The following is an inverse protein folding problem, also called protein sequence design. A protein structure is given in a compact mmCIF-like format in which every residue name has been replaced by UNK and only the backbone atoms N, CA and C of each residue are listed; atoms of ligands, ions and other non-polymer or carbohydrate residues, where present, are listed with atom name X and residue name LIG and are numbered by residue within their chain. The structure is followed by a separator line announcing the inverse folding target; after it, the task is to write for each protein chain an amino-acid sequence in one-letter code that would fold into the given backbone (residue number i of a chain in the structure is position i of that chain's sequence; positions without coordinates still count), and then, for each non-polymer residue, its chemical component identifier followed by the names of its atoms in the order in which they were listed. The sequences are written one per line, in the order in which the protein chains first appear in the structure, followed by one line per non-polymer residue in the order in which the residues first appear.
data_IF_545848480418
#
_entry.id   IF_545848480418
#
_cell.length_a   1.000
_cell.length_b   1.000
_cell.length_c   1.000
_cell.angle_alpha   90.00
_cell.angle_beta   90.00
_cell.angle_gamma   90.00
#
_symmetry.space_group_name_H-M   'P 1'
#
loop_
_entity.id
_entity.type
_entity.pdbx_description
1 polymer ?
#
# COMPACT_ATOMS: atom_id res chain seq x y z
N UNK A 1 2.89 45.73 -22.80
CA UNK A 1 4.05 45.91 -21.85
C UNK A 1 3.81 45.41 -20.48
N UNK A 2 4.09 45.70 -20.06
CA UNK A 2 3.95 46.07 -18.44
C UNK A 2 3.01 44.73 -17.67
N UNK A 3 1.98 44.48 -18.70
CA UNK A 3 1.43 43.27 -18.78
C UNK A 3 1.65 42.48 -18.90
N UNK A 4 2.55 42.05 -19.00
CA UNK A 4 3.47 40.50 -19.23
C UNK A 4 3.32 39.52 -17.91
N UNK A 5 3.64 40.90 -16.74
CA UNK A 5 3.78 40.56 -15.66
C UNK A 5 2.96 38.83 -15.50
N UNK A 6 1.78 39.18 -15.57
CA UNK A 6 0.66 38.89 -15.42
C UNK A 6 0.77 37.73 -15.17
N UNK A 7 1.35 37.19 -16.46
CA UNK A 7 1.21 35.88 -16.61
C UNK A 7 1.90 35.12 -15.73
N UNK A 8 3.05 35.60 -15.50
CA UNK A 8 4.20 34.52 -14.76
C UNK A 8 2.89 34.11 -13.33
N UNK A 9 1.91 34.87 -13.03
CA UNK A 9 1.35 34.41 -11.94
C UNK A 9 0.08 33.45 -12.33
N UNK A 10 0.43 33.34 -13.60
CA UNK A 10 -0.83 32.16 -13.61
C UNK A 10 -0.04 30.72 -13.83
N UNK A 11 1.19 31.03 -13.63
CA UNK A 11 1.82 29.32 -13.73
C UNK A 11 2.20 28.91 -12.57
N UNK A 12 2.11 29.75 -11.80
CA UNK A 12 2.25 29.56 -10.20
C UNK A 12 0.65 28.87 -10.08
N UNK A 13 0.21 29.34 -9.93
CA UNK A 13 -1.17 28.53 -9.30
C UNK A 13 -1.44 26.63 -10.18
N UNK A 14 -0.57 27.01 -11.36
CA UNK A 14 -0.79 25.58 -12.26
C UNK A 14 0.07 24.94 -11.35
N UNK A 15 1.01 25.06 -10.85
CA UNK A 15 2.16 24.68 -10.11
C UNK A 15 1.42 23.82 -8.47
N UNK A 16 0.75 24.98 -8.08
CA UNK A 16 0.08 24.87 -6.85
C UNK A 16 -1.16 23.62 -6.67
N UNK A 17 -1.75 23.68 -8.09
CA UNK A 17 -2.81 22.47 -7.91
C UNK A 17 -2.26 21.16 -8.06
N UNK A 18 -1.37 21.60 -9.01
CA UNK A 18 -0.24 19.68 -8.78
C UNK A 18 0.19 19.40 -7.82
N UNK A 19 0.61 19.85 -6.42
CA UNK A 19 1.02 19.49 -5.66
C UNK A 19 -0.24 18.52 -4.63
N UNK A 20 -1.84 18.98 -5.11
CA UNK A 20 -2.57 18.37 -3.84
C UNK A 20 -2.43 16.81 -4.41
N UNK A 21 -2.01 15.98 -5.37
CA UNK A 21 -2.48 14.59 -5.60
C UNK A 21 -1.52 14.25 -4.73
N UNK A 22 -1.63 13.03 -4.49
CA UNK A 22 -0.72 12.19 -4.09
C UNK A 22 -1.02 10.65 -5.03
N UNK A 23 0.44 10.26 -5.07
CA UNK A 23 0.67 9.15 -6.48
C UNK A 23 0.10 7.79 -5.40
N UNK A 24 0.08 6.74 -6.53
CA UNK A 24 0.19 5.76 -6.20
C UNK A 24 0.86 5.16 -5.00
N UNK A 25 2.50 5.56 -4.93
CA UNK A 25 2.94 5.47 -4.07
C UNK A 25 2.88 6.22 -2.64
N UNK A 26 2.88 7.20 -3.00
CA UNK A 26 2.51 7.58 -1.14
C UNK A 26 1.20 7.31 -0.61
N UNK A 27 -0.12 6.68 -1.16
CA UNK A 27 -1.33 6.11 -0.92
C UNK A 27 -0.78 4.52 0.27
N UNK A 28 0.18 4.30 -0.15
CA UNK A 28 0.82 2.89 0.37
C UNK A 28 2.23 3.20 1.47
N UNK A 29 2.62 4.26 1.57
CA UNK A 29 3.70 4.54 2.10
C UNK A 29 2.93 4.30 4.03
N UNK A 30 3.84 4.22 4.70
CA UNK A 30 3.71 3.88 6.19
C UNK A 30 3.40 2.48 6.33
N UNK A 31 2.94 2.04 7.97
CA UNK A 31 2.81 0.42 8.63
C UNK A 31 1.61 0.31 8.18
N UNK A 32 1.27 -0.89 7.68
CA UNK A 32 -0.20 -1.59 7.73
C UNK A 32 0.31 -2.91 8.42
N UNK A 33 -0.95 -2.97 9.67
CA UNK A 33 -1.16 -4.17 10.07
C UNK A 33 -2.54 -5.23 9.70
N UNK A 34 -2.64 -6.32 10.11
CA UNK A 34 -3.35 -7.33 9.83
C UNK A 34 -4.44 -6.69 10.71
N UNK A 35 -5.49 -6.82 10.31
CA UNK A 35 -6.83 -6.59 10.88
C UNK A 35 -8.33 -8.19 11.00
N UNK A 36 -8.15 -8.56 9.17
CA UNK A 36 -9.12 -9.81 9.54
C UNK A 36 -8.65 -10.23 8.02
N UNK A 37 -9.91 -11.42 8.64
CA UNK A 37 -9.11 -12.24 6.69
C UNK A 37 -10.47 -13.09 6.57
N UNK A 38 -11.29 -12.45 5.30
CA UNK A 38 -11.79 -13.05 4.51
C UNK A 38 -12.30 -14.16 4.16
N UNK A 39 -13.20 -15.25 4.31
CA UNK A 39 -13.64 -16.30 3.42
C UNK A 39 -12.84 -17.02 4.34
N UNK A 40 -12.51 -17.23 5.39
CA UNK A 40 -12.21 -18.62 6.58
C UNK A 40 -13.09 -19.10 6.88
N UNK A 41 -13.42 -20.34 6.88
CA UNK A 41 -14.01 -21.55 7.76
C UNK A 41 -14.38 -20.81 9.51
N UNK A 42 -16.00 -20.99 10.00
CA UNK A 42 -15.80 -20.67 11.11
C UNK A 42 -14.52 -21.55 11.99
N UNK A 43 -14.49 -22.19 12.02
CA UNK A 43 -13.61 -23.30 13.07
C UNK A 43 -12.18 -22.88 12.85
N UNK A 44 -12.07 -22.03 11.72
CA UNK A 44 -10.27 -21.75 11.32
C UNK A 44 -10.13 -20.22 11.72
N UNK A 45 -11.38 -20.03 12.19
CA UNK A 45 -11.60 -18.08 12.50
C UNK A 45 -10.41 -17.38 13.46
N UNK A 46 -10.77 -18.51 14.50
CA UNK A 46 -9.50 -17.58 15.78
C UNK A 46 -8.35 -17.40 15.58
N UNK A 47 -8.07 -18.74 14.78
CA UNK A 47 -6.56 -19.12 14.47
C UNK A 47 -5.96 -18.07 13.67
N UNK A 48 -7.16 -18.07 12.32
CA UNK A 48 -6.22 -17.09 11.03
C UNK A 48 -6.32 -15.50 11.90
N UNK A 49 -7.59 -15.03 12.55
CA UNK A 49 -7.45 -13.88 12.88
C UNK A 49 -5.85 -13.44 13.94
N UNK A 50 -5.56 -14.87 14.38
CA UNK A 50 -4.23 -14.19 15.49
C UNK A 50 -2.83 -14.20 14.35
N UNK A 51 -3.19 -15.09 13.99
CA UNK A 51 -1.77 -14.97 12.74
C UNK A 51 -2.11 -13.67 11.92
N UNK A 52 -3.29 -13.48 11.40
CA UNK A 52 -3.15 -11.93 10.88
C UNK A 52 -2.92 -10.98 11.64
N UNK A 53 -3.14 -10.77 12.80
CA UNK A 53 -3.17 -9.87 13.27
C UNK A 53 -1.22 -9.37 13.30
N UNK A 54 -0.94 -10.29 13.48
CA UNK A 54 0.43 -10.39 14.20
C UNK A 54 1.67 -10.23 12.87
N UNK A 55 0.58 -10.24 11.35
CA UNK A 55 1.13 -9.73 10.56
C UNK A 55 1.12 -8.50 10.03
N UNK A 56 2.28 -8.03 9.23
CA UNK A 56 2.71 -6.35 8.72
C UNK A 56 3.44 -6.30 7.73
N UNK A 57 2.76 -4.85 7.10
CA UNK A 57 3.62 -4.90 5.87
C UNK A 57 3.93 -3.09 5.83
N UNK A 58 5.35 -3.27 5.45
CA UNK A 58 5.74 -1.26 5.96
C UNK A 58 6.66 -1.09 4.58
N UNK A 59 5.45 0.08 4.25
CA UNK A 59 6.28 0.61 3.12
C UNK A 59 6.87 1.91 3.06
N UNK A 60 8.23 1.85 3.26
CA UNK A 60 9.42 3.11 3.33
C UNK A 60 9.78 3.54 1.91
N UNK A 61 9.91 4.97 0.81
CA UNK A 61 10.78 4.84 0.33
C UNK A 61 9.95 4.23 -0.78
N UNK A 62 11.43 3.40 -1.52
CA UNK A 62 10.97 1.75 -2.50
C UNK A 62 11.01 0.62 -1.49
N UNK A 63 10.93 0.67 -0.36
CA UNK A 63 11.26 -0.81 0.19
C UNK A 63 9.82 -1.31 0.98
N UNK A 64 9.24 -2.72 0.58
CA UNK A 64 8.68 -2.84 1.21
C UNK A 64 8.73 -3.96 2.24
N UNK A 65 9.04 -4.19 3.85
CA UNK A 65 9.04 -4.93 4.46
C UNK A 65 7.67 -6.12 5.31
N UNK A 66 7.80 -7.03 4.73
CA UNK A 66 6.26 -8.07 4.93
C UNK A 66 7.35 -9.00 6.41
N UNK A 67 6.41 -9.01 7.61
CA UNK A 67 6.69 -9.54 8.41
C UNK A 67 5.40 -10.06 9.30
N UNK A 68 5.55 -11.64 8.84
CA UNK A 68 4.45 -12.64 9.62
C UNK A 68 5.13 -13.83 10.49
N UNK A 69 3.93 -14.30 11.14
CA UNK A 69 4.55 -15.08 12.76
C UNK A 69 5.37 -16.41 12.42
N UNK A 70 6.22 -15.94 13.20
CA UNK A 70 7.04 -17.50 13.08
C UNK A 70 8.18 -17.60 11.80
N UNK A 71 8.28 -16.04 11.19
CA UNK A 71 9.53 -16.09 10.15
C UNK A 71 9.94 -14.70 10.25
N UNK A 72 11.40 -14.72 9.68
CA UNK A 72 11.95 -13.33 10.00
C UNK A 72 11.27 -12.15 8.43
N UNK A 73 11.62 -11.16 9.06
CA UNK A 73 10.44 -9.89 8.36
C UNK A 73 11.75 -10.28 6.91
N UNK A 74 10.90 -10.13 5.78
CA UNK A 74 11.55 -10.07 4.53
C UNK A 74 11.32 -8.63 3.70
N UNK A 75 12.45 -8.59 3.20
CA UNK A 75 12.74 -6.82 2.74
C UNK A 75 12.84 -6.96 0.93
N UNK A 76 11.67 -6.35 0.56
CA UNK A 76 12.15 -6.17 -0.96
C UNK A 76 12.03 -5.17 -1.65
N UNK A 77 12.62 -4.44 -2.92
CA UNK A 77 12.15 -3.08 -3.43
C UNK A 77 10.88 -3.27 -4.17
N UNK A 78 9.89 -2.01 -3.99
CA UNK A 78 8.51 -2.64 -4.32
C UNK A 78 8.51 -1.47 -5.62
N UNK A 79 7.05 -1.51 -6.43
CA UNK A 79 7.06 -0.29 -7.13
C UNK A 79 5.59 -0.90 -7.81
N UNK A 80 4.85 -0.29 -7.82
CA UNK A 80 3.64 0.37 -8.59
C UNK A 80 3.40 -0.25 -9.45
N UNK A 81 3.10 -1.16 -10.09
CA UNK A 81 3.18 -1.40 -11.92
C UNK A 81 1.83 -0.76 -12.63
N UNK A 82 0.44 -1.01 -11.99
CA UNK A 82 -0.65 -1.22 -12.53
C UNK A 82 -1.70 -0.52 -11.26
N UNK A 83 -2.61 0.60 -12.09
CA UNK A 83 -3.62 0.92 -10.84
C UNK A 83 -4.67 0.99 -11.28
N UNK A 84 -5.82 0.70 -11.31
CA UNK A 84 -7.07 0.56 -11.87
C UNK A 84 -8.40 0.86 -10.47
N UNK A 85 -9.04 2.49 -10.46
CA UNK A 85 -9.75 2.65 -9.60
C UNK A 85 -8.82 2.62 -7.97
N UNK A 86 -9.59 1.70 -7.47
CA UNK A 86 -9.01 1.51 -5.93
C UNK A 86 -8.00 0.37 -5.93
N UNK A 87 -7.99 -0.37 -6.94
CA UNK A 87 -6.87 -1.74 -7.18
C UNK A 87 -5.69 -1.16 -7.34
N UNK A 88 -4.65 -1.97 -6.68
CA UNK A 88 -3.23 -1.57 -7.51
C UNK A 88 -2.49 -2.89 -7.40
N UNK A 89 -1.42 -3.14 -8.44
CA UNK A 89 -0.95 -4.60 -8.89
C UNK A 89 0.64 -3.87 -8.24
N UNK A 90 1.40 -4.17 -7.27
CA UNK A 90 2.79 -3.91 -7.13
C UNK A 90 3.57 -5.01 -7.08
N UNK A 91 4.83 -4.61 -7.59
CA UNK A 91 5.74 -5.68 -8.03
C UNK A 91 6.67 -5.89 -6.88
N UNK A 92 7.00 -6.84 -6.79
CA UNK A 92 8.31 -6.72 -5.42
C UNK A 92 9.33 -7.51 -5.97
N UNK A 93 10.69 -6.92 -5.87
CA UNK A 93 11.55 -7.76 -5.83
C UNK A 93 12.97 -7.96 -5.04
N UNK A 94 12.85 -9.19 -4.66
CA UNK A 94 13.65 -9.54 -3.47
C UNK A 94 14.76 -9.72 -3.97
N UNK A 95 15.82 -9.56 -2.19
CA UNK A 95 17.28 -9.37 -2.84
C UNK A 95 18.11 -10.80 -3.75
N UNK A 96 17.38 -11.89 -4.00
CA UNK A 96 17.38 -13.08 -4.62
C UNK A 96 17.74 -12.23 -5.64
N UNK A 97 16.81 -11.37 -6.67
CA UNK A 97 16.66 -11.37 -7.98
C UNK A 97 15.11 -11.99 -7.81
N UNK A 98 14.61 -12.38 -7.15
CA UNK A 98 13.25 -13.27 -7.96
C UNK A 98 12.15 -12.50 -7.81
N UNK A 99 11.45 -12.44 -8.13
CA UNK A 99 9.82 -11.55 -8.42
C UNK A 99 8.59 -11.99 -7.78
N UNK A 100 7.82 -11.14 -7.10
CA UNK A 100 6.45 -11.66 -7.03
C UNK A 100 5.78 -10.61 -7.22
N UNK A 101 4.19 -10.53 -7.31
CA UNK A 101 3.10 -9.72 -7.57
C UNK A 101 2.03 -9.23 -6.50
N UNK A 102 2.00 -8.66 -5.85
CA UNK A 102 0.70 -8.16 -4.88
C UNK A 102 -0.40 -7.11 -5.33
N UNK A 103 -1.37 -7.66 -4.89
CA UNK A 103 -2.76 -6.93 -5.53
C UNK A 103 -3.07 -6.42 -4.22
N UNK A 104 -3.61 -5.21 -3.92
CA UNK A 104 -4.26 -4.16 -3.11
C UNK A 104 -5.32 -3.36 -3.16
N UNK A 105 -6.35 -3.61 -2.87
CA UNK A 105 -7.25 -2.85 -2.66
C UNK A 105 -7.74 -1.33 -1.43
N UNK A 106 -7.47 -0.52 -2.19
CA UNK A 106 -7.92 0.55 -1.11
C UNK A 106 -9.23 0.69 -1.17
N UNK A 107 -9.32 0.76 0.58
CA UNK A 107 -10.89 0.78 1.03
C UNK A 107 -11.19 1.84 1.66
N UNK A 108 -10.36 2.73 1.50
CA UNK A 108 -10.63 4.15 2.67
C UNK A 108 -8.64 4.63 2.45
N UNK A 109 -8.74 5.70 3.56
CA UNK A 109 -8.14 6.40 3.36
C UNK A 109 -6.67 5.59 4.15
N UNK A 110 -7.10 4.78 5.22
CA UNK A 110 -6.38 3.91 6.32
C UNK A 110 -6.53 2.61 6.12
N UNK A 111 -7.26 1.87 5.15
CA UNK A 111 -7.85 0.53 5.40
C UNK A 111 -7.38 0.01 4.01
N UNK A 112 -6.83 -1.01 3.69
CA UNK A 112 -6.94 -1.78 2.63
C UNK A 112 -7.04 -3.13 2.57
N UNK A 113 -7.33 -3.78 1.40
CA UNK A 113 -7.03 -5.48 1.53
C UNK A 113 -6.24 -5.85 0.84
N UNK A 114 -5.72 -7.17 1.10
CA UNK A 114 -4.08 -7.86 0.49
C UNK A 114 -5.03 -8.94 -0.80
N UNK A 115 -5.03 -8.75 -1.92
CA UNK A 115 -5.44 -10.38 -1.63
C UNK A 115 -4.34 -11.28 -2.16
N UNK A 116 -5.02 -12.16 -1.20
CA UNK A 116 -3.86 -13.69 -0.99
C UNK A 116 -4.24 -14.71 -2.24
N UNK A 117 -5.34 -14.77 -2.66
CA UNK A 117 -5.59 -15.51 -3.87
C UNK A 117 -6.26 -16.53 -3.62
N UNK A 118 -7.54 -17.41 -3.96
CA UNK A 118 -8.53 -18.01 -3.60
C UNK A 118 -9.58 -17.65 -3.22
N UNK A 119 -9.87 -16.22 -3.51
CA UNK A 119 -10.96 -15.32 -2.95
C UNK A 119 -10.80 -15.26 -1.74
N UNK A 120 -9.51 -14.86 -1.16
CA UNK A 120 -9.31 -14.54 0.10
C UNK A 120 -8.47 -13.03 0.47
N UNK A 121 -8.88 -12.79 1.35
CA UNK A 121 -7.54 -11.70 1.26
C UNK A 121 -7.68 -11.02 2.86
N UNK A 122 -6.76 -10.15 3.43
CA UNK A 122 -6.49 -9.79 4.53
C UNK A 122 -6.99 -8.25 4.29
N UNK A 123 -7.79 -7.67 5.10
CA UNK A 123 -8.66 -6.57 5.48
C UNK A 123 -6.73 -5.81 6.55
N UNK A 124 -5.87 -5.05 5.95
CA UNK A 124 -4.85 -4.12 6.26
C UNK A 124 -5.66 -2.75 6.97
N UNK A 125 -5.05 -2.32 8.08
CA UNK A 125 -5.21 -0.91 8.90
C UNK A 125 -3.61 -0.55 9.04
N UNK A 126 -3.55 1.11 8.71
CA UNK A 126 -2.52 2.12 8.83
C UNK A 126 -2.20 2.37 9.67
N UNK A 127 -1.12 1.80 10.58
CA UNK A 127 -0.59 2.28 11.46
C UNK A 127 -0.31 3.78 11.79
N UNK A 128 -1.18 4.57 12.97
CA UNK A 128 -0.70 6.30 12.80
C UNK A 128 0.69 5.85 12.76
N UNK A 129 1.80 7.17 12.78
CA UNK A 129 2.87 7.18 12.57
C UNK A 129 3.67 8.33 13.66
N UNK A 130 4.73 8.01 14.34
CA UNK A 130 4.33 8.94 15.13
C UNK A 130 6.10 9.70 15.16
#
# INVERSE_FOLDING_TARGET
MSSSCKVALIVVLACASAGCSKGPQEKLAGKWVGESIDNIPPEQEGRATGWVRATSLEFKGDKLTVSIPAEEPRVGTYKVERTSASKMTVGVTRASGDRDEATFVLTGENTMKWDIGNERSIRLVRVAAR
#
